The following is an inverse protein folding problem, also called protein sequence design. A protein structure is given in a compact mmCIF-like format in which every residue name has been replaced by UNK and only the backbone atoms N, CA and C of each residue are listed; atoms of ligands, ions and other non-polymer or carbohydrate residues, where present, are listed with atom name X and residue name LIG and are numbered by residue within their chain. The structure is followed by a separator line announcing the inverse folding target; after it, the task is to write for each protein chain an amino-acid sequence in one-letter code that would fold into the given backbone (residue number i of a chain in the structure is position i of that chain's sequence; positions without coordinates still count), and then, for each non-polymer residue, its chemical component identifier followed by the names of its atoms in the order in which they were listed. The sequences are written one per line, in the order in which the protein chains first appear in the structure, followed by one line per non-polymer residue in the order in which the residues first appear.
data_IF_679573022899
#
_entry.id   IF_679573022899
#
_cell.length_a   1.000
_cell.length_b   1.000
_cell.length_c   1.000
_cell.angle_alpha   90.00
_cell.angle_beta   90.00
_cell.angle_gamma   90.00
#
_symmetry.space_group_name_H-M   'P 1'
#
loop_
_entity.id
_entity.type
_entity.pdbx_description
1 polymer ?
#
# COMPACT_ATOMS: atom_id res chain seq x y z
N UNK A 1 6.57 -20.96 39.33
CA UNK A 1 6.49 -20.80 37.71
C UNK A 1 7.36 -20.22 37.30
N UNK A 2 8.36 -20.79 36.27
CA UNK A 2 9.31 -20.35 35.53
C UNK A 2 9.04 -19.54 34.39
N UNK A 3 9.33 -18.30 34.10
CA UNK A 3 9.08 -17.76 33.09
C UNK A 3 8.46 -17.98 31.73
N UNK A 4 9.05 -19.27 31.03
CA UNK A 4 8.51 -19.96 29.86
C UNK A 4 7.03 -20.10 29.94
N UNK A 5 6.91 -21.30 31.34
CA UNK A 5 5.96 -21.58 31.43
C UNK A 5 4.90 -20.54 31.91
N UNK A 6 5.04 -19.39 31.82
CA UNK A 6 4.24 -18.28 32.65
C UNK A 6 3.64 -17.88 30.82
N UNK A 7 4.35 -17.68 30.32
CA UNK A 7 4.72 -17.39 28.78
C UNK A 7 3.83 -18.02 27.68
N UNK A 8 4.22 -19.50 28.09
CA UNK A 8 3.10 -20.79 27.33
C UNK A 8 1.73 -20.54 27.37
N UNK A 9 1.49 -20.20 28.93
CA UNK A 9 0.19 -20.31 29.41
C UNK A 9 -0.62 -19.01 29.36
N UNK A 10 0.08 -17.74 29.08
CA UNK A 10 -0.09 -16.12 28.58
C UNK A 10 -0.38 -16.28 27.09
N UNK A 11 0.02 -16.57 26.13
CA UNK A 11 0.25 -16.88 24.36
C UNK A 11 -0.80 -17.88 24.68
N UNK A 12 -1.36 -18.97 25.40
CA UNK A 12 -2.48 -19.93 25.38
C UNK A 12 -3.60 -18.96 25.95
N UNK A 13 -3.68 -18.06 26.39
CA UNK A 13 -4.95 -17.45 27.02
C UNK A 13 -5.18 -16.13 26.13
N UNK A 14 -4.69 -15.46 25.01
CA UNK A 14 -4.85 -14.73 24.01
C UNK A 14 -5.89 -14.52 23.05
N UNK A 15 -6.17 -13.31 23.67
CA UNK A 15 -8.08 -13.50 23.27
C UNK A 15 -8.32 -12.06 22.19
N UNK A 16 -7.95 -11.01 22.39
CA UNK A 16 -8.39 -10.15 21.43
C UNK A 16 -7.42 -9.95 20.12
N UNK A 17 -5.54 -10.21 20.87
CA UNK A 17 -4.90 -10.51 19.69
C UNK A 17 -4.59 -12.14 19.63
N UNK A 18 -5.53 -12.40 19.64
CA UNK A 18 -4.96 -14.14 19.36
C UNK A 18 -4.49 -14.10 17.55
N UNK A 19 -5.06 -13.10 16.89
CA UNK A 19 -4.68 -13.23 15.63
C UNK A 19 -3.46 -13.75 15.25
N UNK A 20 -2.66 -12.93 16.14
CA UNK A 20 -0.92 -13.00 16.12
C UNK A 20 -0.50 -14.46 15.92
N UNK A 21 -1.11 -15.36 16.67
CA UNK A 21 -0.86 -16.78 16.57
C UNK A 21 -1.16 -17.50 15.46
N UNK A 22 -1.46 -16.97 14.18
CA UNK A 22 -1.32 -17.43 13.02
C UNK A 22 -0.30 -16.74 12.43
N UNK A 23 0.92 -15.85 12.42
CA UNK A 23 1.96 -15.35 11.96
C UNK A 23 2.64 -16.14 12.28
N UNK A 24 4.04 -16.34 11.57
CA UNK A 24 4.78 -17.13 11.31
C UNK A 24 5.76 -17.75 12.51
N UNK A 25 6.01 -16.38 13.35
CA UNK A 25 7.42 -16.41 13.81
C UNK A 25 6.88 -16.78 15.62
N UNK A 26 5.60 -15.78 15.85
CA UNK A 26 4.31 -16.04 16.77
C UNK A 26 4.16 -17.69 17.11
N UNK A 27 3.96 -17.89 15.88
CA UNK A 27 3.20 -19.19 16.20
C UNK A 27 4.30 -20.79 16.14
N UNK A 28 5.21 -20.31 15.22
CA UNK A 28 6.60 -21.33 15.33
C UNK A 28 7.21 -21.14 16.79
N UNK A 29 7.19 -19.93 17.74
CA UNK A 29 7.94 -19.91 18.61
C UNK A 29 6.94 -20.25 19.51
N UNK A 30 5.52 -20.44 19.82
CA UNK A 30 4.37 -20.73 20.71
C UNK A 30 4.64 -22.85 20.09
N UNK A 31 4.96 -22.96 19.56
CA UNK A 31 4.80 -24.50 18.77
C UNK A 31 6.12 -24.80 19.25
N UNK A 32 7.29 -24.40 19.37
CA UNK A 32 8.49 -24.76 20.53
C UNK A 32 7.46 -24.65 22.13
N UNK A 33 7.09 -24.08 22.63
CA UNK A 33 7.09 -23.53 23.88
C UNK A 33 6.13 -25.00 24.18
N UNK A 34 5.41 -25.20 23.17
CA UNK A 34 4.07 -26.70 23.47
C UNK A 34 5.23 -27.71 23.56
N UNK A 35 6.50 -27.61 22.64
CA UNK A 35 7.62 -29.10 22.73
C UNK A 35 8.17 -29.08 24.15
N UNK A 36 7.94 -28.31 24.75
CA UNK A 36 8.93 -28.24 26.06
C UNK A 36 8.98 -29.72 26.74
N UNK A 37 7.93 -30.67 26.65
CA UNK A 37 7.45 -31.80 27.23
C UNK A 37 7.51 -32.60 26.24
N UNK A 38 7.92 -32.89 25.25
CA UNK A 38 8.21 -33.65 23.79
C UNK A 38 9.32 -34.57 24.14
N UNK A 39 9.52 -35.14 23.35
CA UNK A 39 10.79 -36.38 22.94
C UNK A 39 11.68 -35.21 22.30
N UNK A 40 13.08 -35.23 22.49
CA UNK A 40 14.15 -34.42 22.14
C UNK A 40 14.41 -33.95 20.79
N UNK A 41 13.78 -35.39 19.91
CA UNK A 41 13.59 -34.81 18.12
C UNK A 41 12.51 -33.97 17.83
N UNK A 42 11.48 -34.04 18.58
CA UNK A 42 10.42 -32.95 18.40
C UNK A 42 10.57 -31.35 18.74
N UNK A 43 11.28 -31.39 19.97
CA UNK A 43 11.58 -30.77 20.42
C UNK A 43 12.80 -29.37 19.96
N UNK A 44 13.92 -30.25 18.95
CA UNK A 44 14.78 -30.30 18.73
C UNK A 44 14.76 -29.42 17.23
N UNK A 45 13.56 -30.21 17.01
CA UNK A 45 12.92 -29.99 15.70
C UNK A 45 12.36 -28.50 15.37
N UNK A 46 11.39 -28.40 16.26
CA UNK A 46 10.65 -27.18 16.82
C UNK A 46 11.49 -25.56 16.98
N UNK A 47 12.82 -26.54 17.83
CA UNK A 47 13.67 -25.09 17.78
C UNK A 47 14.20 -24.81 16.50
N UNK A 48 14.46 -25.76 15.67
CA UNK A 48 15.43 -25.08 14.64
C UNK A 48 14.51 -24.62 13.48
N UNK A 49 13.29 -24.90 13.47
CA UNK A 49 12.06 -23.98 12.49
C UNK A 49 11.93 -22.94 13.04
N UNK A 50 12.12 -22.30 13.90
CA UNK A 50 12.43 -21.27 14.95
C UNK A 50 13.28 -20.62 14.58
N UNK A 51 14.06 -21.31 14.59
CA UNK A 51 15.73 -20.26 14.14
C UNK A 51 15.68 -20.01 12.40
N UNK A 52 15.28 -21.29 11.61
CA UNK A 52 15.38 -21.11 10.50
C UNK A 52 14.34 -19.88 10.05
N UNK A 53 13.52 -19.57 10.42
CA UNK A 53 12.19 -18.78 10.54
C UNK A 53 12.88 -17.52 10.83
N UNK A 54 13.02 -16.95 11.99
CA UNK A 54 14.50 -15.63 12.27
C UNK A 54 15.47 -15.49 11.33
N UNK A 55 16.38 -16.40 11.03
CA UNK A 55 16.79 -16.11 10.09
C UNK A 55 16.44 -15.79 8.64
N UNK A 56 15.74 -16.20 8.19
CA UNK A 56 14.74 -16.14 6.35
C UNK A 56 14.69 -14.93 6.67
N UNK A 57 14.20 -14.42 7.78
CA UNK A 57 13.81 -12.78 7.96
C UNK A 57 14.48 -11.34 8.13
N UNK A 58 15.63 -12.32 8.51
CA UNK A 58 16.68 -11.30 9.00
C UNK A 58 16.85 -10.84 10.58
N UNK A 59 15.88 -11.06 11.32
CA UNK A 59 15.31 -10.95 12.64
C UNK A 59 15.81 -11.98 13.41
N UNK A 60 16.67 -12.75 13.74
CA UNK A 60 17.72 -13.37 14.70
C UNK A 60 18.48 -12.59 15.74
N UNK A 61 18.63 -11.28 15.53
CA UNK A 61 19.00 -9.98 16.72
C UNK A 61 18.12 -9.50 16.96
N UNK A 62 16.94 -9.40 16.86
CA UNK A 62 15.67 -8.80 17.17
C UNK A 62 14.12 -9.49 17.25
N UNK A 63 14.62 -10.49 17.83
CA UNK A 63 12.95 -11.57 18.49
C UNK A 63 12.15 -10.63 18.51
N UNK A 64 12.62 -9.70 19.73
CA UNK A 64 11.47 -9.11 20.47
C UNK A 64 10.83 -8.25 19.44
N UNK A 65 11.87 -7.39 18.48
CA UNK A 65 10.73 -7.20 17.48
C UNK A 65 9.63 -7.95 16.32
N UNK A 66 10.01 -9.32 16.11
CA UNK A 66 9.71 -9.91 15.06
C UNK A 66 8.43 -10.77 16.21
N UNK A 67 8.02 -10.88 17.09
CA UNK A 67 6.98 -11.05 17.98
C UNK A 67 5.73 -9.64 17.97
N UNK A 68 6.33 -8.49 18.74
CA UNK A 68 5.90 -7.87 19.22
C UNK A 68 5.25 -6.70 17.61
N UNK A 69 6.10 -6.59 16.71
CA UNK A 69 5.28 -6.13 15.47
C UNK A 69 3.82 -6.62 15.11
N UNK A 70 3.66 -8.04 15.23
CA UNK A 70 2.52 -8.87 14.54
C UNK A 70 1.14 -7.96 15.18
N UNK A 71 1.41 -7.62 16.34
CA UNK A 71 0.64 -7.18 16.79
C UNK A 71 -0.14 -5.68 16.24
N UNK A 72 1.38 -4.76 15.74
CA UNK A 72 0.64 -4.13 14.53
C UNK A 72 0.29 -3.77 13.23
N UNK A 73 -0.04 -5.44 12.64
CA UNK A 73 -0.75 -6.05 11.84
C UNK A 73 -2.00 -6.97 12.56
N UNK A 74 -2.22 -6.49 13.57
CA UNK A 74 -3.50 -7.54 13.82
C UNK A 74 -5.05 -6.50 12.65
N UNK A 75 -5.76 -7.72 12.67
CA UNK A 75 -7.31 -6.87 12.67
C UNK A 75 -8.10 -7.51 13.44
N UNK A 76 -8.29 -7.19 14.80
CA UNK A 76 -9.10 -7.03 15.76
C UNK A 76 -9.92 -6.14 16.15
N UNK A 77 -11.14 -6.37 17.20
CA UNK A 77 -11.84 -5.41 17.79
C UNK A 77 -11.19 -4.22 17.95
N UNK A 78 -10.14 -4.26 18.97
CA UNK A 78 -9.58 -2.91 19.58
C UNK A 78 -8.63 -2.33 18.38
N UNK A 79 -7.96 -2.73 17.48
CA UNK A 79 -7.46 -2.51 16.26
C UNK A 79 -8.30 -1.67 14.96
N UNK A 80 -9.45 -2.14 15.30
CA UNK A 80 -10.65 -1.90 14.17
C UNK A 80 -10.98 -0.33 14.52
N UNK A 81 -11.25 -0.15 16.50
CA UNK A 81 -11.88 0.64 17.14
C UNK A 81 -11.31 1.93 17.18
N UNK A 82 -9.33 1.51 17.44
CA UNK A 82 -8.28 2.77 17.33
C UNK A 82 -8.47 3.25 16.28
N UNK A 83 -8.34 2.67 14.80
CA UNK A 83 -7.99 3.18 13.55
C UNK A 83 -8.85 4.09 13.39
N UNK A 84 -10.46 3.62 13.56
CA UNK A 84 -11.43 4.43 13.71
C UNK A 84 -11.54 5.81 14.60
N UNK A 85 -10.57 6.48 15.57
CA UNK A 85 -10.44 7.16 16.59
C UNK A 85 -11.70 6.94 18.07
N UNK A 86 -12.40 5.57 17.71
CA UNK A 86 -13.74 4.98 18.61
C UNK A 86 -12.98 4.49 20.02
N UNK A 87 -11.74 4.44 20.29
CA UNK A 87 -11.13 3.16 20.97
C UNK A 87 -11.45 3.62 22.54
N UNK A 88 -12.12 4.57 22.91
CA UNK A 88 -13.27 5.22 24.00
C UNK A 88 -14.06 4.59 24.35
N UNK A 89 -15.40 4.04 23.39
CA UNK A 89 -16.64 3.36 22.87
C UNK A 89 -16.26 1.98 23.55
N UNK A 90 -14.95 1.05 23.48
CA UNK A 90 -14.77 -0.27 24.17
C UNK A 90 -15.36 -0.51 25.42
N UNK A 91 -15.71 -1.76 25.81
CA UNK A 91 -16.23 -2.22 27.35
C UNK A 91 -14.92 -2.38 28.02
N UNK A 92 -14.89 -1.73 29.26
CA UNK A 92 -13.69 -1.84 30.16
C UNK A 92 -12.94 -3.18 30.23
N UNK A 93 -14.31 -4.28 30.21
CA UNK A 93 -13.15 -5.73 30.13
C UNK A 93 -12.54 -5.88 28.44
N UNK A 94 -13.10 -5.43 27.47
CA UNK A 94 -12.38 -5.61 26.27
C UNK A 94 -10.74 -4.95 26.62
N UNK A 95 -10.59 -3.53 26.89
CA UNK A 95 -9.51 -2.83 26.76
C UNK A 95 -8.87 -3.72 28.22
N UNK A 96 -9.50 -4.24 29.18
CA UNK A 96 -8.85 -4.88 30.40
C UNK A 96 -7.75 -6.37 29.52
N UNK A 97 -8.84 -7.21 28.62
CA UNK A 97 -8.24 -7.92 28.11
C UNK A 97 -6.83 -7.56 26.63
N UNK A 98 -7.05 -6.52 26.16
CA UNK A 98 -6.34 -6.28 25.40
C UNK A 98 -4.55 -5.73 25.92
N UNK A 99 -4.71 -5.21 27.62
CA UNK A 99 -3.50 -4.91 28.04
C UNK A 99 -3.18 -6.10 28.22
N UNK A 100 -3.32 -7.03 29.13
CA UNK A 100 -3.36 -8.44 29.00
C UNK A 100 -2.97 -8.94 27.76
N UNK A 101 -3.45 -9.17 26.96
CA UNK A 101 -2.68 -9.55 25.82
C UNK A 101 -1.86 -9.09 24.95
N UNK A 102 -1.56 -7.36 25.32
CA UNK A 102 -0.07 -6.91 25.14
C UNK A 102 0.68 -7.31 26.52
N UNK A 103 0.73 -7.71 27.83
CA UNK A 103 1.53 -8.49 28.46
C UNK A 103 2.03 -9.46 28.54
N UNK A 104 1.13 -10.49 27.87
CA UNK A 104 1.58 -11.55 27.39
C UNK A 104 2.39 -12.02 25.87
N UNK A 105 2.38 -10.71 25.06
CA UNK A 105 3.33 -10.65 23.69
C UNK A 105 4.42 -9.87 24.19
N UNK A 106 4.50 -9.14 25.46
CA UNK A 106 5.77 -8.50 25.60
C UNK A 106 6.47 -9.42 26.33
N UNK A 107 5.69 -10.54 27.08
CA UNK A 107 6.61 -11.47 28.53
C UNK A 107 7.12 -12.34 27.16
N UNK A 108 6.71 -13.01 25.85
CA UNK A 108 7.55 -13.47 24.62
C UNK A 108 8.20 -12.79 24.29
N UNK A 109 8.59 -11.92 23.79
CA UNK A 109 8.97 -11.01 22.91
C UNK A 109 10.55 -10.94 24.14
N UNK A 110 10.00 -10.99 25.70
CA UNK A 110 12.07 -10.77 26.35
C UNK A 110 12.67 -12.40 27.06
N UNK A 111 11.30 -13.33 26.05
CA UNK A 111 12.28 -14.86 26.45
C UNK A 111 13.56 -14.83 25.30
N UNK A 112 14.42 -15.52 25.95
CA UNK A 112 16.07 -15.60 25.76
C UNK A 112 15.61 -17.21 24.90
N UNK A 113 16.68 -17.33 23.79
CA UNK A 113 17.06 -19.39 23.61
C UNK A 113 17.51 -20.11 24.81
N UNK A 114 18.60 -19.12 26.14
CA UNK A 114 18.76 -19.61 27.14
C UNK A 114 17.61 -20.53 28.19
N UNK A 115 16.75 -19.56 28.42
CA UNK A 115 15.54 -19.68 29.18
C UNK A 115 15.31 -20.59 28.77
N UNK A 116 14.71 -20.88 27.69
CA UNK A 116 13.37 -21.70 26.78
C UNK A 116 14.69 -23.01 26.58
N UNK A 117 15.90 -23.33 26.50
CA UNK A 117 16.77 -24.31 26.39
C UNK A 117 16.86 -24.96 28.10
N UNK A 118 17.11 -24.02 29.08
CA UNK A 118 16.94 -24.97 30.32
C UNK A 118 15.36 -25.31 30.79
N UNK A 119 14.53 -24.48 30.81
CA UNK A 119 13.37 -25.05 30.62
C UNK A 119 12.67 -26.50 30.19
N UNK A 120 13.35 -26.46 29.12
CA UNK A 120 12.93 -28.20 28.35
C UNK A 120 13.37 -29.33 29.29
N UNK A 121 12.12 -29.74 29.73
CA UNK A 121 11.84 -30.92 30.38
C UNK A 121 13.25 -32.20 30.48
N UNK A 122 13.84 -32.19 29.25
CA UNK A 122 14.57 -33.41 28.88
C UNK A 122 16.33 -32.93 28.21
N UNK A 123 16.42 -31.53 28.86
CA UNK A 123 17.84 -30.74 28.80
C UNK A 123 19.37 -31.36 28.99
N UNK A 124 18.79 -32.73 29.94
CA UNK A 124 20.26 -33.50 30.12
C UNK A 124 20.47 -34.18 28.67
N UNK A 125 19.01 -34.53 28.19
CA UNK A 125 19.33 -35.92 27.05
C UNK A 125 19.94 -34.57 25.71
N UNK A 126 20.53 -33.68 25.72
CA UNK A 126 20.44 -32.75 24.70
C UNK A 126 21.82 -32.15 25.06
N UNK A 127 22.40 -32.07 26.36
CA UNK A 127 23.09 -31.05 26.84
C UNK A 127 24.61 -31.01 26.03
N UNK A 128 24.99 -32.09 25.32
CA UNK A 128 25.93 -32.00 24.69
C UNK A 128 25.55 -31.03 23.08
N UNK A 129 24.58 -30.90 22.43
CA UNK A 129 24.35 -30.29 21.41
C UNK A 129 23.52 -28.58 21.91
N UNK A 130 23.55 -28.11 23.17
CA UNK A 130 23.24 -27.05 23.56
C UNK A 130 24.12 -26.07 23.14
N UNK A 131 25.04 -26.19 23.55
CA UNK A 131 26.34 -25.20 22.83
C UNK A 131 26.45 -24.59 21.38
N UNK A 132 26.13 -25.64 20.96
CA UNK A 132 26.02 -25.63 19.05
C UNK A 132 25.10 -25.23 18.92
N UNK A 133 23.32 -25.56 19.30
CA UNK A 133 22.49 -25.07 18.86
C UNK A 133 22.36 -23.13 18.43
N UNK A 134 21.75 -22.55 17.59
CA UNK A 134 21.48 -21.42 17.00
C UNK A 134 21.37 -20.85 18.44
N UNK A 135 21.89 -19.46 18.30
CA UNK A 135 20.53 -18.59 19.47
C UNK A 135 20.26 -17.12 18.81
N UNK A 136 19.01 -17.41 19.07
CA UNK A 136 18.42 -15.29 19.04
C UNK A 136 18.87 -14.89 20.04
N UNK A 137 18.68 -13.39 19.75
CA UNK A 137 19.25 -12.61 20.63
C UNK A 137 17.21 -11.48 20.43
N UNK A 138 17.50 -10.96 21.62
CA UNK A 138 15.65 -10.36 21.86
C UNK A 138 15.93 -9.06 21.28
N UNK A 139 16.59 -8.45 21.32
CA UNK A 139 16.81 -6.64 20.36
C UNK A 139 15.53 -5.89 21.63
N UNK A 140 15.21 -4.57 20.98
CA UNK A 140 14.06 -3.89 20.71
C UNK A 140 12.85 -4.48 20.40
N UNK A 141 11.94 -4.15 21.23
CA UNK A 141 10.59 -4.21 20.83
C UNK A 141 9.94 -3.61 19.28
N UNK A 142 9.30 -4.02 19.43
CA UNK A 142 8.50 -2.21 17.77
C UNK A 142 8.41 -1.40 19.45
N UNK A 143 8.19 0.01 18.34
CA UNK A 143 8.06 1.24 18.29
C UNK A 143 6.84 1.33 19.89
N UNK A 144 5.79 0.64 19.37
CA UNK A 144 4.28 0.83 20.78
C UNK A 144 4.65 0.22 21.56
N UNK A 145 5.64 -1.12 21.59
CA UNK A 145 5.83 -1.66 22.71
C UNK A 145 7.02 -1.53 23.39
N UNK A 146 8.02 -0.48 22.95
CA UNK A 146 9.28 0.08 23.76
C UNK A 146 8.86 0.63 24.98
N UNK A 147 9.17 0.62 26.25
CA UNK A 147 8.58 1.31 27.31
C UNK A 147 7.44 0.77 27.45
N UNK A 148 6.62 -0.33 27.24
CA UNK A 148 5.15 -0.16 27.78
C UNK A 148 4.70 -0.40 29.38
N UNK A 149 4.05 0.49 29.71
CA UNK A 149 3.82 1.18 30.87
C UNK A 149 1.95 0.98 31.11
N UNK A 150 1.79 0.16 30.15
CA UNK A 150 -0.07 -0.23 30.55
C UNK A 150 -1.01 0.52 29.80
N UNK A 151 -0.38 1.89 29.13
CA UNK A 151 -0.88 2.56 28.77
C UNK A 151 -1.16 2.01 27.02
N UNK A 152 -2.53 2.08 26.22
CA UNK A 152 -2.89 1.88 25.23
C UNK A 152 -2.77 3.38 24.03
N UNK A 153 -2.42 4.06 24.92
CA UNK A 153 -2.90 5.41 23.85
C UNK A 153 -0.94 5.44 22.80
N UNK A 154 0.14 4.54 22.64
CA UNK A 154 0.38 4.83 21.82
C UNK A 154 0.17 3.93 20.68
N UNK A 155 -0.38 2.07 20.95
CA UNK A 155 -0.69 1.60 20.13
C UNK A 155 -2.28 2.28 19.38
N UNK A 156 -2.96 3.00 19.82
CA UNK A 156 -3.69 3.64 19.48
C UNK A 156 -3.51 4.67 18.67
N UNK A 157 -2.61 5.38 18.73
CA UNK A 157 -2.32 6.02 17.75
C UNK A 157 -1.64 5.43 16.95
N UNK A 158 -0.95 4.70 16.87
CA UNK A 158 -0.34 3.94 15.70
C UNK A 158 -1.54 3.15 14.52
N UNK A 159 -2.42 2.65 15.39
CA UNK A 159 -3.72 2.25 14.21
C UNK A 159 -4.37 3.19 13.82
N UNK A 160 -4.84 4.56 14.50
CA UNK A 160 -5.39 5.73 13.79
C UNK A 160 -4.80 6.25 12.75
N UNK A 161 -2.87 6.18 12.47
CA UNK A 161 -2.14 6.62 11.08
C UNK A 161 -2.09 5.95 10.51
N UNK A 162 -2.18 4.36 10.83
CA UNK A 162 -1.61 3.45 9.37
C UNK A 162 -2.80 2.32 9.43
N UNK A 163 -4.25 2.48 10.24
CA UNK A 163 -4.85 1.24 10.18
C UNK A 163 -4.15 0.17 10.55
N UNK A 164 -5.50 -0.89 10.32
CA UNK A 164 -5.38 -2.37 11.07
C UNK A 164 -4.88 -3.79 9.70
N UNK A 165 -4.47 -4.55 10.14
CA UNK A 165 -5.07 -5.98 9.00
C UNK A 165 -3.64 -5.18 8.00
N UNK A 166 -3.99 -5.96 6.58
CA UNK A 166 -2.95 -5.67 5.91
C UNK A 166 -3.20 -4.22 4.80
N UNK A 167 -4.22 -3.38 5.49
CA UNK A 167 -4.01 -2.14 5.69
C UNK A 167 -2.61 -1.08 6.29
N UNK A 168 -2.70 -1.48 7.53
CA UNK A 168 -1.29 -1.12 8.01
C UNK A 168 -0.61 -1.79 7.63
N UNK A 169 -0.05 -2.51 7.07
CA UNK A 169 1.22 -3.28 6.46
C UNK A 169 1.33 -3.08 5.08
N UNK A 170 0.57 -2.94 4.23
CA UNK A 170 0.46 -2.23 2.90
C UNK A 170 0.02 -1.03 2.57
N UNK A 171 0.46 -0.36 1.76
CA UNK A 171 -0.03 1.00 1.12
C UNK A 171 -0.82 1.16 0.34
N UNK A 172 -0.12 -0.03 -1.24
CA UNK A 172 -0.93 -0.26 -2.62
C UNK A 172 -1.46 -1.76 -2.21
N UNK A 173 -2.90 -1.56 -3.47
CA UNK A 173 -3.61 -2.35 -3.65
C UNK A 173 -3.71 -2.58 -4.94
N UNK A 174 -4.29 -3.73 -5.05
CA UNK A 174 -5.35 -4.42 -6.49
C UNK A 174 -6.63 -5.00 -6.22
N UNK A 175 -7.21 -4.60 -7.36
CA UNK A 175 -8.54 -5.50 -7.27
C UNK A 175 -8.14 -6.70 -8.18
N UNK A 176 -8.48 -7.87 -7.57
CA UNK A 176 -8.18 -8.85 -8.47
C UNK A 176 -9.31 -10.33 -7.44
N UNK A 177 -9.89 -10.66 -8.05
CA UNK A 177 -10.82 -12.21 -8.44
C UNK A 177 -11.51 -11.57 -6.86
N UNK A 178 -12.45 -10.52 -7.21
CA UNK A 178 -13.22 -10.16 -6.21
C UNK A 178 -13.00 -10.07 -4.66
N UNK A 179 -11.36 -9.22 -4.83
CA UNK A 179 -11.13 -8.85 -3.21
C UNK A 179 -9.85 -7.87 -3.54
N UNK A 180 -9.44 -7.11 -2.35
CA UNK A 180 -8.37 -6.33 -2.63
C UNK A 180 -7.06 -7.16 -1.51
N UNK A 181 -6.27 -7.01 -2.97
CA UNK A 181 -4.62 -8.09 -3.12
C UNK A 181 -3.98 -6.55 -2.02
N UNK A 182 -3.02 -7.21 -1.46
CA UNK A 182 -1.50 -6.19 -1.03
C UNK A 182 -0.88 -6.49 -2.61
N UNK A 183 -0.25 -5.15 -2.87
CA UNK A 183 1.13 -4.95 -3.53
C UNK A 183 2.26 -4.96 -2.77
N UNK A 184 3.22 -5.99 -2.73
CA UNK A 184 4.24 -6.15 -1.99
C UNK A 184 5.15 -5.32 -2.10
N UNK A 185 5.57 -5.20 -3.62
CA UNK A 185 6.62 -4.05 -3.84
C UNK A 185 6.00 -3.11 -5.01
N UNK A 186 5.35 -2.09 -4.25
CA UNK A 186 4.88 -1.24 -5.52
C UNK A 186 5.97 -0.67 -5.97
N UNK A 187 5.90 0.72 -7.20
CA UNK A 187 6.43 1.38 -7.65
C UNK A 187 6.93 2.85 -6.37
N UNK A 188 8.31 2.71 -6.48
CA UNK A 188 8.86 3.78 -5.32
C UNK A 188 8.96 5.16 -6.26
N UNK A 189 7.95 5.78 -6.64
CA UNK A 189 8.39 6.95 -7.34
C UNK A 189 8.01 8.31 -6.25
N UNK A 190 9.01 8.68 -6.00
CA UNK A 190 8.84 9.96 -4.82
C UNK A 190 8.04 11.51 -5.85
N UNK A 191 7.38 11.98 -5.47
CA UNK A 191 7.14 13.28 -5.78
C UNK A 191 9.03 14.76 -6.21
N UNK A 192 9.78 14.25 -5.43
CA UNK A 192 10.95 14.92 -5.78
C UNK A 192 11.78 14.54 -7.22
N UNK A 193 11.36 13.32 -7.18
CA UNK A 193 12.47 12.98 -8.80
C UNK A 193 11.29 13.23 -9.58
N UNK A 194 10.38 14.45 -9.63
CA UNK A 194 9.21 14.78 -10.75
C UNK A 194 10.58 16.13 -11.37
N UNK A 195 10.51 16.51 -12.51
CA UNK A 195 11.01 17.92 -12.92
C UNK A 195 9.41 17.93 -14.18
N UNK A 196 9.26 19.40 -14.26
CA UNK A 196 8.12 19.79 -15.32
C UNK A 196 6.98 19.28 -14.55
N UNK A 197 5.76 19.78 -15.10
CA UNK A 197 3.96 19.76 -14.85
C UNK A 197 3.96 20.08 -13.18
N UNK A 198 5.06 20.91 -12.83
CA UNK A 198 4.33 21.65 -10.90
C UNK A 198 3.23 22.11 -11.34
N UNK A 199 2.38 22.99 -11.92
CA UNK A 199 0.99 23.57 -11.90
C UNK A 199 0.00 22.48 -11.69
N UNK A 200 0.36 21.07 -12.73
CA UNK A 200 -0.80 19.89 -13.20
C UNK A 200 -0.88 19.21 -12.09
N UNK A 201 0.45 18.55 -11.29
CA UNK A 201 0.74 17.97 -9.75
C UNK A 201 0.65 18.65 -8.63
N UNK A 202 0.61 20.18 -8.80
CA UNK A 202 -0.31 20.83 -7.30
C UNK A 202 -1.24 20.89 -7.48
N UNK A 203 -1.80 20.87 -8.57
CA UNK A 203 -3.57 20.97 -8.46
C UNK A 203 -4.02 19.50 -8.51
N UNK A 204 -3.49 18.53 -7.94
CA UNK A 204 -3.45 16.46 -7.91
C UNK A 204 -3.82 16.87 -6.28
N UNK A 205 -2.19 17.44 -6.09
CA UNK A 205 -1.60 17.26 -4.78
C UNK A 205 -3.04 17.81 -3.74
N UNK A 206 -3.38 19.24 -4.30
CA UNK A 206 -4.15 20.01 -3.47
C UNK A 206 -5.13 19.53 -2.62
N UNK A 207 -5.50 19.15 -4.29
CA UNK A 207 -7.10 18.03 -4.18
C UNK A 207 -7.06 17.21 -3.21
N UNK A 208 -5.90 15.78 -3.43
CA UNK A 208 -5.34 15.22 -2.10
C UNK A 208 -5.64 15.53 -0.82
N UNK A 209 -5.03 16.84 -0.49
CA UNK A 209 -4.90 17.42 0.80
C UNK A 209 -6.07 18.00 1.37
N UNK A 210 -7.55 18.12 0.60
CA UNK A 210 -8.15 18.52 0.92
C UNK A 210 -9.26 17.64 1.35
N UNK A 211 -8.68 16.30 0.75
CA UNK A 211 -9.41 14.76 1.04
C UNK A 211 -9.02 14.36 2.00
N UNK A 212 -7.92 14.40 2.50
CA UNK A 212 -6.97 13.73 3.98
C UNK A 212 -7.64 14.48 4.95
N UNK A 213 -8.09 15.66 4.82
CA UNK A 213 -8.12 16.89 5.88
C UNK A 213 -9.86 16.79 5.99
N UNK A 214 -10.65 15.57 5.27
CA UNK A 214 -11.79 15.89 5.47
C UNK A 214 -12.79 17.11 4.71
N UNK A 215 -11.87 17.88 3.65
CA UNK A 215 -12.86 19.17 2.99
C UNK A 215 -13.35 18.37 1.79
N UNK A 216 -13.87 19.89 1.22
CA UNK A 216 -14.47 19.57 -0.18
C UNK A 216 -13.34 18.99 -1.15
N UNK A 217 -13.63 18.36 -1.96
CA UNK A 217 -12.63 17.47 -2.61
C UNK A 217 -13.67 16.55 -4.15
N UNK A 218 -12.54 16.33 -5.26
CA UNK A 218 -13.53 15.92 -6.19
C UNK A 218 -12.87 14.64 -6.66
N UNK A 219 -13.27 13.77 -7.69
CA UNK A 219 -12.95 12.74 -8.37
C UNK A 219 -11.74 13.58 -9.27
N UNK A 220 -10.86 12.92 -10.00
CA UNK A 220 -9.54 13.53 -10.82
C UNK A 220 -9.11 12.70 -11.85
N UNK A 221 -9.23 13.59 -12.96
CA UNK A 221 -9.02 12.59 -14.07
C UNK A 221 -7.62 13.44 -15.05
N UNK A 222 -6.47 12.64 -14.94
CA UNK A 222 -5.73 13.13 -15.60
C UNK A 222 -5.27 12.67 -16.79
N UNK A 223 -5.39 13.50 -17.96
CA UNK A 223 -5.70 13.36 -19.33
C UNK A 223 -4.54 13.88 -20.12
N UNK A 224 -4.27 13.63 -21.54
CA UNK A 224 -3.23 14.00 -21.91
C UNK A 224 -2.27 13.07 -23.12
N UNK A 225 -0.93 13.73 -23.52
CA UNK A 225 -0.50 13.00 -24.01
C UNK A 225 0.85 11.66 -23.53
N UNK A 226 0.61 10.56 -23.76
CA UNK A 226 1.38 9.08 -23.62
C UNK A 226 2.62 9.84 -23.20
N UNK A 227 3.03 8.77 -21.99
CA UNK A 227 4.72 9.22 -21.46
C UNK A 227 4.87 10.50 -20.83
N UNK A 228 3.75 11.49 -20.01
CA UNK A 228 4.18 12.70 -19.66
C UNK A 228 3.50 12.32 -17.55
N UNK A 229 3.53 11.05 -17.69
CA UNK A 229 3.77 10.99 -16.22
C UNK A 229 2.29 10.78 -15.20
N UNK A 230 1.30 10.82 -16.10
CA UNK A 230 -0.17 10.98 -15.57
C UNK A 230 -0.03 9.93 -14.48
N UNK A 231 0.14 8.59 -14.77
CA UNK A 231 -0.23 7.43 -13.77
C UNK A 231 1.22 8.01 -12.68
N UNK A 232 2.48 7.79 -13.24
CA UNK A 232 3.46 7.96 -12.17
C UNK A 232 3.17 9.61 -10.82
N UNK A 233 2.37 10.01 -11.61
CA UNK A 233 1.51 10.99 -10.51
C UNK A 233 1.33 10.91 -9.41
N UNK A 234 0.03 9.95 -9.53
CA UNK A 234 -1.16 9.40 -9.08
C UNK A 234 -0.50 8.69 -7.71
N UNK A 235 0.35 7.69 -8.43
CA UNK A 235 1.36 6.71 -7.49
C UNK A 235 2.74 7.48 -6.34
N UNK A 236 2.93 8.93 -7.01
CA UNK A 236 3.66 9.31 -6.19
C UNK A 236 2.63 10.41 -5.18
N UNK A 237 1.84 10.69 -5.13
CA UNK A 237 0.80 11.34 -4.32
C UNK A 237 0.05 10.28 -3.28
N UNK A 238 0.18 8.73 -3.96
CA UNK A 238 -0.12 7.89 -2.90
C UNK A 238 1.02 7.52 -2.03
N UNK A 239 2.58 7.53 -2.43
CA UNK A 239 3.63 7.49 -1.71
C UNK A 239 3.71 8.23 -0.66
N UNK A 240 3.80 9.75 -0.96
CA UNK A 240 3.89 10.34 -0.01
C UNK A 240 3.04 10.79 1.18
N UNK A 241 1.70 10.74 0.62
CA UNK A 241 0.60 10.75 1.79
C UNK A 241 0.07 9.20 2.30
N UNK A 242 0.69 8.19 2.23
CA UNK A 242 1.14 7.20 2.80
C UNK A 242 0.83 7.38 4.46
N UNK A 243 1.89 8.31 4.92
CA UNK A 243 1.66 8.37 6.64
C UNK A 243 0.36 9.05 6.98
N UNK A 244 -0.38 9.85 5.84
CA UNK A 244 -1.76 10.51 6.41
C UNK A 244 -2.43 9.38 6.43
N UNK A 245 -2.82 8.29 6.55
CA UNK A 245 -3.94 7.37 6.56
C UNK A 245 -3.94 6.88 4.81
N UNK A 246 -3.71 7.59 3.81
CA UNK A 246 -4.08 7.32 2.65
C UNK A 246 -3.47 6.33 2.35
N UNK A 247 -4.28 5.22 1.27
CA UNK A 247 -4.21 4.30 0.52
C UNK A 247 -4.48 4.14 -0.73
N UNK A 248 -3.99 3.36 -1.75
CA UNK A 248 -4.55 3.22 -2.94
C UNK A 248 -4.97 1.57 -3.69
N UNK A 249 -6.13 1.57 -4.13
CA UNK A 249 -6.69 0.40 -4.70
C UNK A 249 -6.43 0.60 -6.10
N UNK A 250 -5.87 0.24 -6.93
CA UNK A 250 -5.79 0.00 -8.39
C UNK A 250 -7.19 -0.45 -9.10
N UNK A 251 -7.88 -0.21 -9.05
CA UNK A 251 -9.06 -0.79 -10.36
C UNK A 251 -8.92 -1.32 -11.69
N UNK A 252 -8.55 -2.31 -11.82
CA UNK A 252 -8.49 -2.80 -13.42
C UNK A 252 -9.81 -2.70 -14.28
N UNK A 253 -9.43 -1.74 -14.99
CA UNK A 253 -10.35 -1.12 -16.33
C UNK A 253 -11.53 -2.55 -16.58
N UNK A 254 -10.63 -3.30 -16.88
CA UNK A 254 -11.78 -4.72 -17.35
C UNK A 254 -12.38 -5.17 -16.08
N UNK A 255 -12.56 -4.87 -14.57
CA UNK A 255 -13.07 -5.08 -13.64
C UNK A 255 -13.89 -4.07 -13.09
N UNK A 256 -14.20 -3.05 -14.22
CA UNK A 256 -15.19 -2.01 -13.56
C UNK A 256 -16.84 -2.26 -12.92
N UNK A 257 -16.83 -3.39 -13.82
CA UNK A 257 -17.95 -3.76 -13.12
C UNK A 257 -18.37 -4.24 -11.54
N UNK A 258 -17.28 -4.60 -10.89
CA UNK A 258 -17.04 -4.88 -9.53
C UNK A 258 -16.99 -4.05 -8.63
N UNK A 259 -16.90 -2.03 -9.49
CA UNK A 259 -16.98 -0.85 -8.63
C UNK A 259 -17.60 -1.15 -7.41
N UNK A 260 -18.98 -1.52 -6.96
CA UNK A 260 -19.45 -1.56 -6.02
C UNK A 260 -19.54 -2.49 -5.12
N UNK A 261 -18.64 -3.53 -5.33
CA UNK A 261 -18.02 -4.65 -4.32
C UNK A 261 -17.13 -4.18 -3.57
N UNK A 262 -15.72 -3.42 -4.43
CA UNK A 262 -14.60 -2.60 -3.81
C UNK A 262 -15.44 -1.35 -2.96
N UNK A 263 -16.30 -0.83 -3.15
CA UNK A 263 -16.66 0.18 -2.69
C UNK A 263 -17.48 -0.21 -0.85
N UNK A 264 -18.17 -1.06 -1.06
CA UNK A 264 -18.49 -1.77 -0.51
C UNK A 264 -17.52 -2.02 0.77
N UNK A 265 -16.70 -2.54 0.04
CA UNK A 265 -15.27 -3.48 1.24
C UNK A 265 -14.23 -2.37 1.36
N UNK A 266 -14.10 -1.11 0.97
CA UNK A 266 -13.47 0.17 1.99
C UNK A 266 -14.47 1.30 2.18
N UNK A 267 -16.15 0.99 2.36
CA UNK A 267 -16.88 1.91 2.85
C UNK A 267 -16.74 2.07 4.61
N UNK A 268 -16.99 0.86 5.10
CA UNK A 268 -16.42 0.59 6.35
C UNK A 268 -14.94 1.30 7.12
N UNK A 269 -14.28 0.86 6.87
CA UNK A 269 -12.84 1.33 6.33
C UNK A 269 -12.38 2.31 6.87
N UNK A 270 -11.91 2.98 8.15
CA UNK A 270 -11.98 4.39 8.91
C UNK A 270 -10.51 4.94 8.38
N UNK A 271 -10.21 4.78 7.17
CA UNK A 271 -9.01 4.95 6.27
C UNK A 271 -9.07 5.89 5.04
N UNK A 272 -8.92 6.71 4.31
CA UNK A 272 -9.06 7.29 3.06
C UNK A 272 -8.18 6.34 1.92
N UNK A 273 -9.25 6.11 0.97
CA UNK A 273 -8.50 5.52 -0.40
C UNK A 273 -8.89 6.38 -1.66
N UNK A 274 -7.90 6.77 -2.14
CA UNK A 274 -7.78 6.67 -3.87
C UNK A 274 -8.12 5.08 -4.73
N UNK A 275 -9.41 5.06 -5.08
CA UNK A 275 -9.20 4.06 -6.33
C UNK A 275 -9.16 4.92 -7.82
N UNK A 276 -8.04 3.80 -8.13
CA UNK A 276 -6.91 4.21 -9.24
C UNK A 276 -6.97 3.50 -10.59
N UNK A 277 -7.53 4.24 -11.80
CA UNK A 277 -7.88 3.37 -12.71
C UNK A 277 -6.53 4.30 -13.71
N UNK A 278 -6.13 3.33 -14.18
CA UNK A 278 -5.11 3.64 -15.27
C UNK A 278 -5.19 3.22 -16.91
N UNK A 279 -5.16 4.66 -17.46
CA UNK A 279 -5.48 4.28 -18.99
C UNK A 279 -6.85 3.63 -19.42
N UNK A 280 -7.97 4.75 -18.76
CA UNK A 280 -9.32 4.32 -18.74
C UNK A 280 -9.48 4.98 -19.94
N UNK A 281 -9.93 4.18 -20.47
CA UNK A 281 -10.74 4.10 -22.50
C UNK A 281 -11.75 2.85 -22.15
N UNK A 282 -13.10 4.00 -22.86
CA UNK A 282 -14.34 2.60 -23.49
C UNK A 282 -14.33 2.45 -24.94
N UNK A 283 -14.77 1.56 -25.17
CA UNK A 283 -15.42 1.25 -26.65
C UNK A 283 -16.93 1.34 -26.84
N UNK A 284 -17.59 1.83 -27.71
CA UNK A 284 -19.18 1.43 -27.78
C UNK A 284 -20.14 0.82 -27.41
N UNK A 285 -21.17 0.98 -25.93
CA UNK A 285 -21.40 -0.16 -25.10
C UNK A 285 -20.54 -1.02 -24.85
N UNK A 286 -19.63 -0.53 -23.81
CA UNK A 286 -18.85 -0.57 -23.09
C UNK A 286 -19.71 -0.99 -21.70
N UNK A 287 -20.19 -2.24 -20.92
CA UNK A 287 -20.64 -2.36 -19.89
C UNK A 287 -19.83 -1.27 -18.32
N UNK A 288 -18.84 -1.00 -18.63
CA UNK A 288 -17.53 -0.62 -18.26
C UNK A 288 -18.12 1.35 -17.36
N UNK A 289 -18.20 1.37 -18.88
CA UNK A 289 -18.62 3.15 -19.13
C UNK A 289 -20.09 3.55 -18.64
N UNK A 290 -21.28 2.33 -18.19
CA UNK A 290 -22.42 2.54 -17.89
C UNK A 290 -22.35 2.44 -16.04
N UNK A 291 -21.39 1.66 -15.80
CA UNK A 291 -21.42 1.32 -14.16
C UNK A 291 -20.02 2.93 -13.63
N UNK A 292 -19.37 3.07 -14.47
CA UNK A 292 -18.71 4.27 -13.94
C UNK A 292 -19.48 5.30 -14.09
N UNK A 293 -19.83 5.76 -14.62
CA UNK A 293 -21.29 6.76 -15.42
C UNK A 293 -21.81 6.54 -13.98
N UNK A 294 -22.75 5.68 -13.53
CA UNK A 294 -23.43 5.51 -12.38
C UNK A 294 -22.54 6.43 -11.19
N UNK A 295 -21.41 5.59 -10.88
CA UNK A 295 -20.96 5.94 -9.83
C UNK A 295 -20.33 7.30 -9.15
N UNK A 296 -19.84 7.97 -11.00
CA UNK A 296 -19.90 9.41 -10.55
C UNK A 296 -20.66 9.83 -10.67
N UNK A 297 -21.85 9.33 -11.03
CA UNK A 297 -23.07 10.32 -10.95
C UNK A 297 -23.65 10.83 -9.33
N UNK A 298 -23.32 9.60 -8.80
CA UNK A 298 -23.97 9.70 -7.26
C UNK A 298 -25.28 8.54 -7.55
N UNK A 299 -25.23 7.70 -7.85
CA UNK A 299 -26.18 6.88 -8.12
C UNK A 299 -26.71 5.85 -6.39
N UNK A 300 -27.32 5.25 -6.31
CA UNK A 300 -27.32 4.43 -5.12
C UNK A 300 -26.43 3.63 -4.53
N UNK A 301 -25.49 3.51 -5.61
CA UNK A 301 -23.77 3.13 -5.15
C UNK A 301 -23.10 3.88 -5.17
N UNK A 302 -23.31 5.12 -4.29
CA UNK A 302 -22.50 6.32 -4.51
C UNK A 302 -21.31 5.74 -4.07
N UNK A 303 -20.27 6.92 -4.53
CA UNK A 303 -18.71 6.78 -4.10
C UNK A 303 -18.69 7.26 -2.18
N UNK A 304 -18.09 6.06 -1.05
CA UNK A 304 -18.41 6.36 -0.02
C UNK A 304 -16.96 7.87 0.26
N UNK A 305 -17.56 8.14 1.54
CA UNK A 305 -16.87 9.73 1.86
C UNK A 305 -15.30 9.57 2.57
N UNK A 306 -14.97 8.21 2.66
CA UNK A 306 -13.53 7.74 2.45
C UNK A 306 -12.74 7.63 1.16
N UNK A 307 -13.52 7.74 0.17
CA UNK A 307 -12.70 7.17 -1.26
C UNK A 307 -12.77 8.49 -2.40
N UNK A 308 -11.47 8.70 -2.68
CA UNK A 308 -11.82 9.12 -4.44
C UNK A 308 -11.39 8.58 -5.54
N UNK A 309 -11.98 8.61 -6.73
CA UNK A 309 -11.58 8.24 -7.90
C UNK A 309 -10.39 8.97 -8.33
N UNK A 310 -9.14 7.86 -9.07
CA UNK A 310 -8.49 8.68 -9.71
C UNK A 310 -8.42 8.19 -10.88
N UNK A 311 -8.29 8.75 -12.49
CA UNK A 311 -7.93 7.52 -13.42
C UNK A 311 -7.45 8.76 -14.44
N UNK A 312 -6.69 8.29 -15.31
CA UNK A 312 -5.77 8.53 -16.24
C UNK A 312 -6.19 8.10 -17.36
N UNK A 313 -5.77 9.11 -18.50
CA UNK A 313 -6.36 8.84 -19.89
C UNK A 313 -5.39 9.52 -20.99
N UNK A 314 -5.33 8.54 -22.28
CA UNK A 314 -4.65 9.51 -23.02
C UNK A 314 -5.23 9.99 -24.25
N UNK A 315 -6.66 10.29 -23.92
CA UNK A 315 -7.81 11.26 -24.46
C UNK A 315 -8.49 11.87 -23.41
N UNK A 316 -8.82 13.18 -24.02
CA UNK A 316 -9.99 13.97 -23.02
C UNK A 316 -11.33 13.28 -23.09
N UNK A 317 -11.60 12.55 -24.41
CA UNK A 317 -12.99 11.88 -24.62
C UNK A 317 -12.73 10.74 -24.33
N UNK A 318 -13.10 9.87 -23.60
CA UNK A 318 -13.26 8.62 -22.96
C UNK A 318 -12.96 7.39 -23.98
N UNK A 319 -14.55 7.88 -24.59
CA UNK A 319 -14.70 7.19 -25.43
C UNK A 319 -14.17 7.07 -27.00
N UNK A 320 -14.03 5.63 -27.38
CA UNK A 320 -13.17 5.94 -28.74
C UNK A 320 -13.94 6.11 -30.13
N UNK A 321 -13.69 7.33 -30.70
CA UNK A 321 -15.11 7.29 -32.24
C UNK A 321 -14.22 6.45 -32.96
N UNK A 322 -14.82 5.48 -33.88
CA UNK A 322 -14.69 4.73 -34.93
C UNK A 322 -14.47 5.98 -36.21
N UNK A 323 -13.45 4.86 -37.07
CA UNK A 323 -13.14 5.69 -38.42
C UNK A 323 -14.12 5.80 -38.99
N UNK A 324 -15.10 4.48 -38.49
CA UNK A 324 -16.45 3.70 -39.62
C UNK A 324 -17.62 5.35 -39.40
N UNK A 325 -18.13 5.68 -38.56
CA UNK A 325 -18.60 6.37 -37.73
C UNK A 325 -18.18 7.64 -38.99
N UNK A 326 -17.21 8.44 -39.44
CA UNK A 326 -16.90 9.50 -40.62
C UNK A 326 -17.53 9.15 -41.56
N UNK A 327 -17.94 8.26 -42.31
CA UNK A 327 -18.10 7.68 -43.64
C UNK A 327 -19.26 7.91 -44.01
N UNK A 328 -20.44 7.79 -42.99
CA UNK A 328 -22.30 7.49 -43.24
C UNK A 328 -22.88 9.02 -43.12
N UNK A 329 -23.15 9.24 -44.08
CA UNK A 329 -23.82 10.74 -44.23
C UNK A 329 -25.30 10.75 -43.36
N UNK A 330 -25.79 9.88 -42.93
CA UNK A 330 -27.34 9.56 -42.78
C UNK A 330 -27.62 10.06 -41.09
N UNK A 331 -26.42 9.88 -40.05
CA UNK A 331 -27.15 9.63 -38.48
C UNK A 331 -25.84 11.00 -37.53
N UNK A 332 -26.20 12.15 -38.10
CA UNK A 332 -25.48 13.10 -37.67
C UNK A 332 -26.23 13.50 -36.20
N UNK A 333 -27.18 13.31 -35.73
CA UNK A 333 -27.94 12.79 -34.49
C UNK A 333 -27.46 11.69 -33.54
N UNK A 334 -26.91 11.00 -33.95
CA UNK A 334 -26.24 9.73 -33.13
C UNK A 334 -24.69 9.91 -32.72
N UNK A 335 -24.10 10.80 -33.50
CA UNK A 335 -22.69 11.43 -33.75
C UNK A 335 -23.02 12.53 -32.38
N UNK A 336 -23.75 12.97 -32.55
CA UNK A 336 -23.49 14.03 -31.43
C UNK A 336 -23.62 13.81 -29.80
N UNK A 337 -24.75 13.01 -30.36
CA UNK A 337 -25.71 12.50 -28.87
C UNK A 337 -24.15 11.29 -28.11
N UNK A 338 -23.39 10.91 -28.77
CA UNK A 338 -22.29 10.13 -28.53
C UNK A 338 -21.34 10.77 -28.00
N UNK A 339 -21.28 12.06 -28.78
CA UNK A 339 -20.04 13.34 -28.62
C UNK A 339 -20.75 13.62 -27.16
N UNK A 340 -21.83 14.12 -26.94
CA UNK A 340 -22.11 14.67 -25.95
C UNK A 340 -22.53 13.91 -24.40
N UNK A 341 -22.67 12.26 -24.84
CA UNK A 341 -21.88 11.38 -23.54
C UNK A 341 -20.87 11.24 -23.56
N UNK A 342 -20.00 11.52 -23.66
CA UNK A 342 -18.55 10.83 -23.90
C UNK A 342 -17.72 12.84 -22.99
N UNK A 343 -18.07 13.58 -23.66
CA UNK A 343 -17.97 15.06 -23.07
C UNK A 343 -18.54 14.75 -21.33
N UNK A 344 -19.66 14.16 -21.06
CA UNK A 344 -20.49 14.33 -19.86
C UNK A 344 -19.82 13.41 -18.73
N UNK A 345 -19.01 12.30 -19.20
CA UNK A 345 -18.72 11.66 -18.14
C UNK A 345 -16.66 12.03 -17.83
N UNK A 346 -15.86 12.88 -18.35
CA UNK A 346 -15.28 13.62 -18.37
C UNK A 346 -15.28 14.81 -17.28
N UNK A 347 -16.63 15.71 -17.64
CA UNK A 347 -16.91 16.54 -16.69
C UNK A 347 -17.39 16.08 -15.43
N UNK A 348 -17.89 14.69 -15.14
CA UNK A 348 -18.05 14.30 -14.00
C UNK A 348 -17.42 14.11 -12.49
N UNK A 349 -15.89 13.74 -13.06
CA UNK A 349 -14.62 13.83 -12.57
C UNK A 349 -14.20 15.17 -11.48
N UNK A 350 -15.07 16.60 -11.89
CA UNK A 350 -14.85 17.73 -11.22
C UNK A 350 -13.64 18.59 -11.34
N UNK A 351 -12.44 17.49 -11.40
CA UNK A 351 -11.08 17.89 -11.42
C UNK A 351 -10.74 17.13 -12.31
N UNK A 352 -10.34 18.13 -13.74
CA UNK A 352 -9.61 17.39 -15.20
C UNK A 352 -7.85 18.12 -14.96
N UNK A 353 -7.21 17.34 -15.11
CA UNK A 353 -5.86 18.01 -15.48
C UNK A 353 -5.34 17.61 -16.85
N UNK A 354 -4.77 18.13 -17.57
CA UNK A 354 -4.49 17.97 -18.54
C UNK A 354 -2.36 18.19 -18.88
N UNK A 355 -2.25 16.68 -19.65
CA UNK A 355 -0.61 16.92 -19.35
C UNK A 355 -0.62 16.95 -21.08
N UNK A 356 0.07 17.66 -21.41
CA UNK A 356 0.48 18.17 -22.95
C UNK A 356 2.14 18.02 -22.93
N UNK A 357 2.50 17.45 -24.33
CA UNK A 357 3.36 17.16 -24.56
C UNK A 357 4.44 18.92 -24.02
N UNK A 358 5.63 18.64 -23.43
CA UNK A 358 6.36 19.38 -22.97
C UNK A 358 7.07 20.05 -24.23
N UNK A 359 7.11 21.39 -24.10
CA UNK A 359 8.06 22.38 -24.98
C UNK A 359 9.39 21.59 -25.19
N UNK A 360 10.21 22.06 -25.81
CA UNK A 360 11.47 21.78 -26.35
C UNK A 360 12.31 22.17 -24.45
N UNK A 361 12.39 23.56 -24.40
CA UNK A 361 12.91 23.78 -23.33
C UNK A 361 12.74 22.82 -21.80
N UNK A 362 11.55 22.83 -21.75
CA UNK A 362 10.99 22.03 -20.94
C UNK A 362 11.42 20.16 -20.79
N UNK A 363 11.27 20.20 -22.06
CA UNK A 363 11.63 19.11 -22.33
C UNK A 363 13.74 18.63 -22.05
N UNK A 364 14.22 19.16 -22.35
CA UNK A 364 15.60 19.39 -21.44
C UNK A 364 16.07 19.64 -20.67
N UNK A 365 14.98 20.79 -19.83
CA UNK A 365 15.01 20.86 -18.33
C UNK A 365 15.27 19.37 -17.49
N UNK A 366 13.97 18.80 -18.16
CA UNK A 366 13.19 17.26 -17.75
C UNK A 366 14.71 16.38 -17.59
N UNK A 367 15.81 16.37 -19.03
CA UNK A 367 16.58 15.77 -19.12
C UNK A 367 17.72 15.94 -18.53
N UNK A 368 18.19 17.19 -18.43
CA UNK A 368 19.32 17.84 -17.58
C UNK A 368 19.71 17.84 -15.84
N UNK A 369 17.88 17.60 -15.42
CA UNK A 369 17.53 16.91 -14.28
C UNK A 369 17.76 15.62 -13.96
N UNK A 370 17.35 14.94 -14.63
CA UNK A 370 17.72 13.32 -14.24
C UNK A 370 19.09 13.11 -15.12
N UNK A 371 19.73 13.67 -16.03
CA UNK A 371 21.19 13.22 -16.31
C UNK A 371 21.78 13.53 -14.89
N UNK A 372 21.80 15.03 -14.17
CA UNK A 372 22.52 15.64 -13.01
C UNK A 372 21.83 14.25 -11.63
N UNK A 373 20.83 13.94 -11.82
CA UNK A 373 20.52 12.52 -10.92
C UNK A 373 21.05 11.72 -10.53
N UNK A 374 21.78 10.88 -11.98
CA UNK A 374 22.40 9.87 -12.51
C UNK A 374 23.58 10.43 -12.55
N UNK A 375 24.33 11.90 -12.31
CA UNK A 375 25.64 11.90 -12.41
C UNK A 375 26.17 11.63 -13.51
N UNK A 376 25.67 11.98 -14.39
CA UNK A 376 26.37 11.80 -15.91
C UNK A 376 26.97 13.08 -16.16
N UNK A 377 28.57 12.62 -16.73
CA UNK A 377 29.20 13.33 -17.29
C UNK A 377 29.44 14.18 -18.54
N UNK A 378 28.21 14.94 -18.84
CA UNK A 378 28.31 15.11 -19.95
C UNK A 378 27.95 16.75 -20.26
N UNK A 379 28.65 17.78 -21.32
CA UNK A 379 27.91 19.10 -21.20
C UNK A 379 26.31 19.14 -22.31
N UNK A 380 25.77 20.40 -21.40
CA UNK A 380 24.20 20.54 -21.98
C UNK A 380 24.39 20.22 -23.15
N UNK A 381 25.40 21.00 -23.98
CA UNK A 381 24.87 20.67 -25.47
C UNK A 381 24.91 19.47 -25.87
N UNK A 382 25.72 18.58 -25.47
CA UNK A 382 25.61 17.31 -25.96
C UNK A 382 24.71 16.41 -25.20
N UNK A 383 24.15 16.76 -24.21
CA UNK A 383 22.72 16.16 -23.71
C UNK A 383 21.69 16.50 -24.55
N UNK A 384 21.84 17.74 -24.76
CA UNK A 384 20.49 18.87 -26.05
C UNK A 384 20.49 17.93 -27.15
N UNK A 385 21.82 18.07 -28.05
CA UNK A 385 22.12 16.92 -29.59
C UNK A 385 21.29 15.70 -29.33
N UNK A 386 22.02 14.92 -28.14
CA UNK A 386 21.67 13.30 -27.87
C UNK A 386 20.11 13.14 -27.90
N UNK A 387 19.42 14.13 -26.93
CA UNK A 387 18.11 14.21 -26.22
C UNK A 387 17.07 14.03 -27.22
N UNK A 388 17.38 15.14 -28.19
CA UNK A 388 16.59 15.55 -29.24
C UNK A 388 16.68 14.39 -30.47
N UNK A 389 18.31 14.13 -30.93
CA UNK A 389 18.16 12.74 -31.93
C UNK A 389 17.38 11.31 -31.18
N UNK A 390 17.24 11.52 -30.05
CA UNK A 390 16.95 10.35 -30.03
C UNK A 390 15.22 10.97 -29.53
N UNK A 391 14.44 11.66 -29.06
CA UNK A 391 12.98 11.97 -29.41
C UNK A 391 12.26 11.73 -30.95
N UNK A 392 13.38 12.00 -31.71
CA UNK A 392 12.76 12.14 -32.76
C UNK A 392 12.84 10.70 -33.56
N UNK A 393 13.61 9.41 -33.03
CA UNK A 393 13.63 8.29 -33.25
C UNK A 393 12.79 7.53 -32.61
N UNK A 394 12.12 8.09 -31.31
CA UNK A 394 10.90 7.75 -30.47
C UNK A 394 9.50 7.88 -30.39
N UNK A 395 8.99 9.56 -31.76
CA UNK A 395 8.12 9.55 -32.07
C UNK A 395 7.78 10.68 -31.30
N UNK A 396 8.62 11.79 -30.61
CA UNK A 396 8.41 13.00 -29.60
C UNK A 396 9.32 13.15 -27.81
N UNK A 397 9.15 14.01 -28.32
CA UNK A 397 9.19 14.86 -26.47
C UNK A 397 8.49 14.07 -25.47
N UNK A 398 9.15 13.42 -24.50
CA UNK A 398 7.87 12.87 -23.44
C UNK A 398 8.85 12.70 -22.48
N UNK A 399 8.88 12.78 -20.60
CA UNK A 399 9.66 12.36 -19.38
C UNK A 399 10.04 11.54 -19.79
N UNK A 400 8.93 10.32 -20.76
CA UNK A 400 9.49 8.99 -20.36
C UNK A 400 10.68 8.79 -21.77
N UNK A 401 10.22 9.71 -22.60
CA UNK A 401 11.54 9.66 -23.57
C UNK A 401 12.61 10.17 -23.14
N UNK A 402 12.87 11.25 -21.85
CA UNK A 402 13.89 11.54 -21.40
C UNK A 402 14.65 11.01 -21.02
N UNK A 403 13.87 10.38 -19.92
CA UNK A 403 14.51 8.80 -18.64
C UNK A 403 15.05 7.90 -19.53
N UNK A 404 14.39 7.68 -20.94
CA UNK A 404 14.91 6.35 -21.62
C UNK A 404 16.40 6.71 -22.66
N UNK A 405 16.19 8.28 -23.04
CA UNK A 405 17.54 8.79 -23.15
C UNK A 405 18.87 8.35 -21.84
N UNK A 406 18.82 9.16 -21.01
CA UNK A 406 19.83 9.35 -20.30
C UNK A 406 19.96 7.60 -19.30
N UNK A 407 19.09 6.78 -19.71
CA UNK A 407 19.14 5.68 -19.20
C UNK A 407 19.86 4.70 -19.99
N UNK A 408 19.92 5.44 -21.62
CA UNK A 408 20.51 4.95 -22.76
C UNK A 408 22.35 5.55 -22.81
N UNK A 409 22.65 6.12 -21.94
CA UNK A 409 23.68 6.47 -21.98
C UNK A 409 25.07 6.07 -21.01
N UNK A 410 24.56 4.67 -20.36
CA UNK A 410 25.29 4.07 -19.17
C UNK A 410 25.08 2.42 -19.54
N UNK A 411 24.50 1.82 -21.07
CA UNK A 411 24.85 1.08 -21.83
C UNK A 411 25.90 0.95 -23.07
#
# INVERSE_FOLDING_TARGET
MNNVNKCKMLLSSLSVFRGIMNRSVPKAFYELLLSLDKKPEEFLCAYGKLCSMLCERGCADKFAFAISETALFDDNCFARAATAGRQGELPENVVSAVKTDCDAILTAAKLTSDEVLEAYTYADEIKELIPILPKWQTGKCAPCFDGFDGSLDKLSAYYKENGCGMFARYKAFIWRDGDIRPVEHPDRIDMDTFTGYERQRSQVVNNTLSFIQGKSCNNCLLYGDKGTGKSSTVKAIANEFRKDGLRIVEMPKDRLIDFPLLVDKIAALPLKFIIFIDDLSFQHQDQSYTTLKAVLEGGLAARPDNALIYATSNRRHLVKESISDRTHTVDDINVRDNMQESLSLSDRFGLAVCYTIPSKNDFLEIVYSLAEQRGVKMTHEELALGAEQFALSRGGRSPRCARQYVESLFC
#
